data_IF_085916662625
#
_entry.id   IF_085916662625
#
_cell.length_a   1.000
_cell.length_b   1.000
_cell.length_c   1.000
_cell.angle_alpha   90.00
_cell.angle_beta   90.00
_cell.angle_gamma   90.00
#
_symmetry.space_group_name_H-M   'P 1'
#
loop_
_entity.id
_entity.type
_entity.pdbx_description
1 polymer ?
#
# COMPACT_ATOMS: atom_id res chain seq x y z
N UNK A 1 21.72 -7.38 14.25
CA UNK A 1 20.30 -7.37 13.63
C UNK A 1 20.34 -8.77 13.20
N UNK A 2 18.63 -9.31 13.95
CA UNK A 2 18.17 -10.44 13.15
C UNK A 2 17.15 -10.43 12.38
N UNK A 3 17.47 -11.12 10.89
CA UNK A 3 16.02 -10.65 9.95
C UNK A 3 15.40 -12.27 9.53
N UNK A 4 14.29 -12.01 10.12
CA UNK A 4 13.39 -12.95 10.05
C UNK A 4 12.14 -12.62 8.72
N UNK A 5 12.02 -13.65 8.62
CA UNK A 5 10.47 -13.60 7.46
C UNK A 5 9.39 -14.48 8.65
N UNK A 6 8.41 -13.86 8.95
CA UNK A 6 7.58 -14.49 9.87
C UNK A 6 6.27 -14.61 9.06
N UNK A 7 5.94 -15.84 9.73
CA UNK A 7 4.58 -16.76 9.15
C UNK A 7 3.35 -16.09 9.88
N UNK A 8 3.03 -14.95 9.18
CA UNK A 8 1.81 -14.18 9.02
C UNK A 8 0.64 -14.17 8.18
N UNK A 9 -0.21 -14.53 8.48
CA UNK A 9 -1.94 -14.09 7.46
C UNK A 9 -2.59 -12.50 7.52
N UNK A 10 -1.90 -11.94 6.35
CA UNK A 10 -2.66 -10.73 6.69
C UNK A 10 -3.73 -10.44 5.75
N UNK A 11 -5.00 -9.88 6.98
CA UNK A 11 -6.27 -9.51 6.58
C UNK A 11 -6.56 -8.67 6.34
N UNK A 12 -7.30 -7.77 5.35
CA UNK A 12 -7.33 -6.43 5.06
C UNK A 12 -9.21 -5.86 5.44
N UNK A 13 -9.03 -5.12 6.37
CA UNK A 13 -10.74 -4.55 6.90
C UNK A 13 -10.84 -3.23 5.92
N UNK A 14 -11.37 -3.04 5.33
CA UNK A 14 -11.30 -1.58 4.28
C UNK A 14 -12.79 -1.32 3.97
N UNK A 15 -13.06 0.34 3.50
CA UNK A 15 -14.22 1.26 3.76
C UNK A 15 -14.51 1.95 4.46
N UNK A 16 -15.63 2.93 4.66
CA UNK A 16 -15.86 3.50 5.04
C UNK A 16 -16.32 3.30 6.73
N UNK A 17 -16.36 2.16 6.48
CA UNK A 17 -17.22 1.76 8.21
C UNK A 17 -16.25 0.96 8.58
N UNK A 18 -15.20 0.63 7.92
CA UNK A 18 -13.75 -0.65 8.88
C UNK A 18 -13.65 0.07 9.73
N UNK A 19 -13.47 1.26 10.75
CA UNK A 19 -12.84 2.04 12.13
C UNK A 19 -14.49 1.05 13.25
N UNK A 20 -15.63 1.34 12.71
CA UNK A 20 -16.63 0.76 13.31
C UNK A 20 -16.77 -0.48 13.69
N UNK A 21 -16.33 -1.35 12.67
CA UNK A 21 -16.55 -2.85 12.52
C UNK A 21 -15.15 -2.78 13.66
N UNK A 22 -13.56 -2.62 13.16
CA UNK A 22 -12.33 -3.33 14.13
C UNK A 22 -12.81 -2.41 15.44
N UNK A 23 -13.57 -1.39 15.80
CA UNK A 23 -13.82 -1.02 17.21
C UNK A 23 -15.01 -2.40 18.05
N UNK A 24 -15.99 -2.83 17.22
CA UNK A 24 -16.76 -3.82 17.52
C UNK A 24 -16.02 -4.76 18.03
N UNK A 25 -15.26 -5.44 17.36
CA UNK A 25 -14.56 -6.52 18.02
C UNK A 25 -13.34 -6.46 18.32
N UNK A 26 -12.43 -5.28 18.25
CA UNK A 26 -10.76 -4.79 18.98
C UNK A 26 -11.07 -4.12 20.49
N UNK A 27 -11.95 -3.24 20.12
CA UNK A 27 -12.42 -1.92 21.12
C UNK A 27 -12.21 -0.65 20.55
N UNK A 28 -12.73 0.02 21.68
CA UNK A 28 -12.38 1.75 20.83
C UNK A 28 -11.13 2.44 20.66
N UNK A 29 -10.08 1.47 20.97
CA UNK A 29 -8.36 2.09 21.40
C UNK A 29 -8.30 2.12 19.81
N UNK A 30 -8.66 1.26 18.89
CA UNK A 30 -8.60 0.85 17.32
C UNK A 30 -8.88 2.75 16.46
N UNK A 31 -9.61 3.45 17.01
CA UNK A 31 -9.76 5.27 16.94
C UNK A 31 -8.55 5.83 16.97
N UNK A 32 -8.11 5.76 17.97
CA UNK A 32 -7.06 6.25 18.50
C UNK A 32 -5.63 5.53 17.27
N UNK A 33 -5.55 4.83 16.73
CA UNK A 33 -4.32 4.46 16.05
C UNK A 33 -4.49 5.28 14.92
N UNK A 34 -2.95 6.03 14.95
CA UNK A 34 -2.66 6.95 14.04
C UNK A 34 -2.19 6.55 12.50
N UNK A 35 -2.48 6.84 11.65
CA UNK A 35 -2.04 6.40 9.52
C UNK A 35 -0.62 5.69 10.14
N UNK A 36 -0.15 4.88 9.47
CA UNK A 36 1.01 3.97 9.33
C UNK A 36 1.72 3.60 10.80
N UNK A 37 0.56 3.39 11.97
CA UNK A 37 0.90 2.61 13.34
C UNK A 37 0.09 1.26 13.66
N UNK A 38 0.97 0.77 14.37
CA UNK A 38 0.58 -0.26 14.62
C UNK A 38 0.79 -0.73 16.01
N UNK A 39 -0.38 -1.42 16.59
CA UNK A 39 -0.14 -2.61 18.01
C UNK A 39 -0.49 -3.80 17.67
N UNK A 40 0.28 -4.30 18.99
CA UNK A 40 0.22 -5.74 18.90
C UNK A 40 -0.89 -6.20 19.93
N UNK A 41 -1.81 -7.11 19.52
CA UNK A 41 -2.99 -7.30 20.40
C UNK A 41 -3.21 -8.72 20.77
N UNK A 42 -4.11 -9.33 21.60
CA UNK A 42 -4.56 -10.78 21.95
C UNK A 42 -5.87 -10.22 22.29
N UNK A 43 -6.32 -11.44 20.54
CA UNK A 43 -7.44 -11.37 20.61
C UNK A 43 -8.22 -12.81 20.97
N UNK A 44 -8.90 -12.90 22.81
CA UNK A 44 -9.46 -14.13 22.75
C UNK A 44 -8.33 -15.47 23.06
N UNK A 45 -6.91 -14.75 22.95
CA UNK A 45 -6.00 -15.77 22.99
C UNK A 45 -5.52 -15.60 21.31
N UNK A 46 -6.03 -15.12 20.44
CA UNK A 46 -5.36 -15.20 19.13
C UNK A 46 -4.37 -13.65 19.43
N UNK A 47 -2.98 -14.69 19.17
CA UNK A 47 -2.04 -12.99 18.68
C UNK A 47 -2.45 -12.44 17.50
N UNK A 48 -2.19 -11.01 17.40
CA UNK A 48 -2.44 -10.31 16.17
C UNK A 48 -1.79 -9.12 15.90
N UNK A 49 -1.22 -8.35 15.17
CA UNK A 49 -0.64 -6.73 14.81
C UNK A 49 -2.19 -6.12 14.33
N UNK A 50 -2.39 -5.31 14.59
CA UNK A 50 -3.51 -3.99 13.72
C UNK A 50 -2.45 -2.88 13.22
N UNK A 51 -2.97 -2.95 12.29
CA UNK A 51 -1.72 -1.61 11.85
C UNK A 51 -3.04 -0.92 10.52
N UNK A 52 -2.83 0.49 10.72
CA UNK A 52 -3.95 1.07 10.31
C UNK A 52 -3.11 1.09 9.23
N UNK A 53 -2.92 0.94 7.83
CA UNK A 53 -2.71 1.30 6.89
C UNK A 53 -3.31 0.03 5.49
N UNK A 54 -3.23 0.50 4.27
CA UNK A 54 -4.08 -0.26 3.63
C UNK A 54 -3.46 -0.04 1.86
N UNK A 55 -4.44 -0.84 0.89
CA UNK A 55 -3.21 -0.41 -0.34
C UNK A 55 -4.40 0.52 -1.53
N UNK A 56 -5.34 1.45 -1.20
CA UNK A 56 -6.27 2.02 -1.16
C UNK A 56 -6.20 3.44 -1.30
N UNK A 57 -5.58 4.04 0.09
CA UNK A 57 -6.08 5.50 0.54
C UNK A 57 -7.17 5.70 1.48
N UNK A 58 -8.02 4.54 1.16
CA UNK A 58 -9.04 4.54 1.87
C UNK A 58 -9.08 3.91 3.13
N UNK A 59 -9.92 4.41 4.06
CA UNK A 59 -10.36 4.14 5.66
C UNK A 59 -9.50 2.35 5.55
N UNK A 60 -8.60 1.99 6.27
CA UNK A 60 -8.44 0.54 6.10
C UNK A 60 -7.41 0.25 7.54
N UNK A 61 -7.67 -1.41 7.67
CA UNK A 61 -7.02 -1.79 9.10
C UNK A 61 -6.24 -3.43 8.07
N UNK A 62 -5.18 -3.22 8.51
CA UNK A 62 -4.51 -4.76 8.45
C UNK A 62 -4.34 -5.64 9.21
N UNK A 63 -4.91 -6.69 9.71
CA UNK A 63 -4.63 -7.90 10.44
C UNK A 63 -3.55 -8.51 10.55
N UNK A 64 -2.63 -9.09 11.10
CA UNK A 64 -1.55 -9.60 10.81
C UNK A 64 -1.76 -10.82 11.75
N UNK A 65 -2.24 -11.89 11.49
CA UNK A 65 -2.42 -12.87 11.97
C UNK A 65 -1.29 -13.63 12.36
N UNK A 66 -1.02 -13.91 13.55
CA UNK A 66 0.40 -14.72 13.87
C UNK A 66 0.33 -16.20 14.38
N UNK A 67 -0.60 -16.45 14.18
CA UNK A 67 -1.36 -18.52 14.40
C UNK A 67 -2.21 -18.27 13.59
N UNK A 68 -1.74 -18.88 12.21
CA UNK A 68 -2.68 -19.26 10.95
C UNK A 68 -3.43 -20.15 11.24
N UNK A 69 -3.84 -21.07 12.13
CA UNK A 69 -4.47 -22.16 12.83
C UNK A 69 -6.00 -21.35 13.45
N UNK A 70 -5.48 -19.95 13.30
CA UNK A 70 -7.13 -19.10 13.54
C UNK A 70 -6.92 -18.10 12.92
N UNK A 71 -7.32 -18.61 11.35
CA UNK A 71 -7.54 -17.68 10.64
C UNK A 71 -9.37 -18.09 10.25
N UNK A 72 -9.70 -19.17 9.93
CA UNK A 72 -10.84 -19.37 10.30
C UNK A 72 -12.15 -18.36 11.31
N UNK A 73 -11.45 -18.47 12.25
CA UNK A 73 -11.97 -17.78 13.91
C UNK A 73 -11.94 -16.50 13.82
N UNK A 74 -10.79 -15.82 13.36
CA UNK A 74 -10.83 -14.60 12.72
C UNK A 74 -11.79 -13.98 12.24
N UNK A 75 -11.46 -14.79 10.99
CA UNK A 75 -12.59 -14.50 9.74
C UNK A 75 -14.08 -14.41 10.19
N UNK A 76 -14.37 -15.10 10.83
CA UNK A 76 -15.88 -15.77 11.33
C UNK A 76 -16.17 -14.47 11.90
N UNK A 77 -15.37 -14.18 13.35
CA UNK A 77 -15.55 -13.08 14.04
C UNK A 77 -16.07 -11.71 13.00
N UNK A 78 -15.06 -11.39 12.24
CA UNK A 78 -15.10 -10.37 11.45
C UNK A 78 -16.46 -10.32 10.66
N UNK A 79 -16.78 -11.37 10.26
CA UNK A 79 -18.41 -11.32 9.22
C UNK A 79 -19.07 -11.42 9.70
N UNK A 80 -19.51 -12.06 11.39
CA UNK A 80 -20.45 -11.75 12.41
C UNK A 80 -20.46 -10.49 12.65
N UNK A 81 -19.48 -9.87 12.92
CA UNK A 81 -19.45 -8.34 13.47
C UNK A 81 -20.26 -7.50 12.49
N UNK A 82 -19.76 -7.65 11.13
CA UNK A 82 -19.57 -6.69 9.94
C UNK A 82 -20.72 -6.67 9.24
N UNK A 83 -22.34 -8.05 9.35
CA UNK A 83 -23.31 -7.90 8.93
C UNK A 83 -23.86 -6.97 9.30
N UNK A 84 -24.07 -6.07 10.13
CA UNK A 84 -24.83 -4.77 10.23
C UNK A 84 -24.44 -3.68 9.34
N UNK A 85 -23.41 -4.04 9.22
CA UNK A 85 -22.21 -2.72 8.45
C UNK A 85 -22.67 -2.94 6.87
N UNK A 86 -23.31 -4.36 6.58
CA UNK A 86 -22.86 -4.66 5.17
C UNK A 86 -21.30 -4.78 4.36
N UNK A 87 -21.01 -5.60 5.50
CA UNK A 87 -19.94 -6.22 5.08
C UNK A 87 -19.67 -7.09 3.64
N UNK A 88 -18.85 -7.13 3.28
CA UNK A 88 -18.66 -8.28 1.73
C UNK A 88 -17.09 -8.72 1.78
N UNK A 89 -17.12 -9.66 1.16
CA UNK A 89 -15.82 -10.10 1.20
C UNK A 89 -15.20 -9.52 -0.15
N UNK A 90 -14.20 -9.39 -0.54
CA UNK A 90 -13.51 -8.80 -1.31
C UNK A 90 -12.15 -8.82 -1.72
N UNK A 91 -11.35 -8.18 -2.62
CA UNK A 91 -9.98 -8.21 -2.62
C UNK A 91 -9.39 -7.05 -3.14
N UNK A 92 -7.97 -6.96 -3.14
CA UNK A 92 -7.16 -5.37 -3.99
C UNK A 92 -7.88 -5.31 -4.74
N UNK A 93 -8.31 -3.39 -5.04
CA UNK A 93 -8.87 -2.86 -5.76
C UNK A 93 -7.42 -1.80 -6.82
N UNK A 94 -7.01 -2.04 -8.02
CA UNK A 94 -6.11 -1.89 -8.88
C UNK A 94 -6.60 -0.51 -9.26
N UNK A 95 -8.02 0.21 -9.25
CA UNK A 95 -8.17 1.56 -9.24
C UNK A 95 -8.28 2.18 -8.35
N UNK A 96 -8.37 1.49 -7.18
CA UNK A 96 -8.36 2.75 -6.20
C UNK A 96 -7.32 2.74 -5.68
N UNK A 97 -6.21 1.68 -5.51
CA UNK A 97 -4.96 2.25 -5.75
C UNK A 97 -4.24 2.50 -6.57
N UNK A 98 -4.35 3.21 -8.04
CA UNK A 98 -3.99 4.30 -9.14
C UNK A 98 -4.29 5.32 -8.66
N UNK A 99 -5.44 5.22 -8.28
CA UNK A 99 -5.85 6.72 -7.92
C UNK A 99 -5.35 7.42 -6.51
N UNK A 100 -5.45 6.33 -5.83
CA UNK A 100 -4.53 6.60 -4.35
C UNK A 100 -3.32 7.51 -4.79
N UNK A 101 -2.12 6.48 -6.01
CA UNK A 101 -0.88 7.17 -5.47
C UNK A 101 -0.30 5.82 -5.06
N UNK A 102 -1.00 5.37 -5.25
CA UNK A 102 0.16 3.62 -3.83
C UNK A 102 0.99 2.87 -4.82
N UNK A 103 2.28 3.08 -4.85
CA UNK A 103 3.23 2.40 -6.20
C UNK A 103 2.82 1.16 -5.39
N UNK A 104 2.87 0.18 -6.41
CA UNK A 104 3.24 -1.08 -6.94
C UNK A 104 4.32 -1.65 -7.09
N UNK A 105 5.38 -2.56 -6.75
CA UNK A 105 6.70 -2.83 -7.13
C UNK A 105 6.28 -3.97 -8.40
N UNK A 106 7.27 -3.96 -9.40
CA UNK A 106 7.04 -4.78 -10.75
C UNK A 106 6.13 -4.18 -11.34
N UNK A 107 4.90 -3.56 -11.30
CA UNK A 107 4.07 -2.87 -11.93
C UNK A 107 4.68 -1.17 -12.13
N UNK A 108 4.76 -0.64 -11.22
CA UNK A 108 5.00 1.24 -11.57
C UNK A 108 6.60 1.13 -11.07
N UNK A 109 7.49 0.65 -10.70
CA UNK A 109 8.36 0.63 -10.43
C UNK A 109 9.93 -1.07 -10.01
N UNK A 110 10.90 -0.94 -10.25
CA UNK A 110 11.70 -2.05 -10.14
C UNK A 110 12.69 -2.08 -9.28
N UNK A 111 13.88 -2.42 -9.40
CA UNK A 111 15.20 -2.27 -8.62
C UNK A 111 16.00 -1.15 -10.33
N UNK A 112 15.76 -0.97 -11.40
CA UNK A 112 16.35 -0.07 -12.18
C UNK A 112 15.91 1.31 -11.61
N UNK A 113 14.62 1.36 -10.86
CA UNK A 113 14.07 2.95 -10.45
C UNK A 113 15.16 3.25 -9.02
N UNK A 114 15.23 4.65 -8.98
CA UNK A 114 15.70 5.49 -7.98
C UNK A 114 14.58 6.19 -7.26
N UNK A 115 14.48 6.25 -5.71
CA UNK A 115 13.28 7.00 -4.77
C UNK A 115 13.18 8.17 -5.71
N UNK A 116 13.88 9.18 -6.37
CA UNK A 116 13.74 10.63 -6.56
C UNK A 116 12.83 10.24 -8.04
N UNK A 117 12.99 8.80 -8.90
CA UNK A 117 12.33 8.81 -9.98
C UNK A 117 10.96 9.02 -9.72
N UNK A 118 10.45 8.13 -8.88
CA UNK A 118 9.24 7.68 -8.14
C UNK A 118 8.31 8.37 -7.15
N UNK A 119 8.91 9.53 -6.96
CA UNK A 119 8.22 10.77 -5.80
C UNK A 119 8.30 10.33 -4.72
N UNK A 120 9.51 9.25 -4.30
CA UNK A 120 9.63 8.37 -2.62
C UNK A 120 10.89 9.69 -2.17
N UNK A 121 11.87 10.49 -2.94
CA UNK A 121 12.50 11.31 -2.29
C UNK A 121 12.61 12.24 -0.80
N UNK A 122 11.26 12.17 -0.14
CA UNK A 122 10.35 12.38 1.42
C UNK A 122 10.75 11.87 2.28
N UNK A 123 11.17 10.52 1.61
CA UNK A 123 11.50 9.27 2.63
C UNK A 123 13.24 9.67 2.87
N UNK A 124 13.56 10.23 2.35
CA UNK A 124 15.32 10.19 2.13
C UNK A 124 15.69 11.20 3.24
N UNK A 125 16.46 10.68 3.93
CA UNK A 125 17.35 12.09 5.29
C UNK A 125 19.21 11.65 4.68
N UNK A 126 19.63 12.33 3.84
CA UNK A 126 20.79 12.38 3.40
C UNK A 126 21.51 13.20 4.92
N UNK A 127 20.69 13.99 5.45
CA UNK A 127 22.05 14.71 6.71
C UNK A 127 21.84 13.87 7.59
N UNK A 128 21.15 12.48 7.97
CA UNK A 128 21.10 11.46 8.68
C UNK A 128 23.16 11.23 9.20
N UNK A 129 23.56 11.34 10.29
CA UNK A 129 24.44 10.76 10.86
C UNK A 129 24.67 9.56 10.56
N UNK A 130 23.74 8.35 10.83
CA UNK A 130 24.09 6.98 9.99
C UNK A 130 24.51 7.24 8.63
N UNK A 131 25.44 6.25 8.20
CA UNK A 131 25.44 5.90 6.61
C UNK A 131 24.48 4.50 6.41
N UNK A 132 24.46 4.97 4.87
CA UNK A 132 24.16 3.75 4.82
C UNK A 132 23.98 2.92 3.56
N UNK A 133 23.44 1.83 2.73
CA UNK A 133 23.77 1.60 1.27
C UNK A 133 23.04 2.96 -0.05
N UNK A 134 24.19 3.33 -0.61
CA UNK A 134 23.66 3.96 -1.46
C UNK A 134 23.52 5.40 -1.12
N UNK A 135 23.59 5.99 0.08
CA UNK A 135 23.70 7.24 0.30
C UNK A 135 24.45 8.14 -0.80
N UNK A 136 25.56 7.96 -0.78
CA UNK A 136 26.75 8.72 -2.03
C UNK A 136 26.02 8.83 -3.14
N UNK A 137 25.34 7.70 -3.73
CA UNK A 137 24.66 8.06 -5.15
C UNK A 137 23.38 8.34 -5.23
N UNK A 138 22.70 8.79 -3.84
CA UNK A 138 21.19 9.08 -4.14
C UNK A 138 21.30 10.64 -3.78
N UNK A 139 22.54 11.09 -2.84
CA UNK A 139 23.68 12.81 -2.88
C UNK A 139 24.08 13.05 -4.35
N UNK A 140 24.65 12.06 -5.41
CA UNK A 140 24.68 12.35 -6.35
C UNK A 140 23.25 12.58 -7.68
N UNK A 141 22.43 11.87 -7.11
CA UNK A 141 21.27 11.89 -7.98
C UNK A 141 20.11 13.36 -7.59
N UNK A 142 20.80 13.55 -6.26
CA UNK A 142 19.77 14.98 -5.47
C UNK A 142 20.20 16.02 -6.74
N UNK A 143 21.76 15.86 -6.46
CA UNK A 143 22.56 16.96 -6.67
C UNK A 143 21.97 17.59 -8.38
N UNK A 144 22.30 16.55 -9.21
CA UNK A 144 21.89 16.29 -11.09
C UNK A 144 20.65 16.15 -10.76
N UNK A 145 19.63 16.03 -10.45
CA UNK A 145 18.25 15.54 -10.65
C UNK A 145 17.99 13.92 -11.46
N UNK A 146 16.91 13.70 -11.14
CA UNK A 146 16.68 12.42 -11.81
C UNK A 146 16.46 12.50 -13.51
N UNK A 147 16.49 11.58 -13.91
CA UNK A 147 16.51 11.45 -15.31
C UNK A 147 15.19 11.12 -16.19
N UNK A 148 14.45 10.71 -15.23
CA UNK A 148 12.94 10.45 -15.27
C UNK A 148 12.21 10.45 -14.24
N UNK A 149 10.91 10.80 -14.47
CA UNK A 149 9.86 10.83 -13.29
C UNK A 149 8.49 9.88 -13.65
N UNK A 150 8.62 9.51 -12.43
CA UNK A 150 6.51 8.76 -12.20
C UNK A 150 5.82 9.62 -12.27
N UNK A 151 4.88 9.48 -13.34
CA UNK A 151 4.01 10.82 -12.96
C UNK A 151 2.43 10.25 -13.08
N UNK A 152 1.49 10.93 -12.60
CA UNK A 152 -0.14 10.24 -12.76
C UNK A 152 0.14 11.06 -14.37
N UNK A 153 -1.37 11.18 -15.14
CA UNK A 153 -1.49 11.66 -16.18
C UNK A 153 -3.67 11.54 -15.86
N UNK A 154 -4.31 12.32 -16.61
CA UNK A 154 -5.58 11.73 -16.46
C UNK A 154 -5.65 11.97 -18.15
N UNK A 155 -6.11 11.10 -18.80
CA UNK A 155 -6.56 10.56 -20.21
C UNK A 155 -7.55 11.03 -20.91
N UNK A 156 -7.58 11.90 -21.54
CA UNK A 156 -9.30 12.33 -22.56
C UNK A 156 -9.35 11.15 -23.18
N UNK A 157 -9.93 10.42 -23.12
CA UNK A 157 -9.98 9.02 -24.45
C UNK A 157 -11.73 8.33 -23.59
N UNK A 158 -12.35 7.78 -24.92
CA UNK A 158 -13.16 7.06 -24.75
C UNK A 158 -13.01 6.05 -23.25
N UNK A 159 -14.35 5.57 -22.63
CA UNK A 159 -13.67 4.80 -21.30
C UNK A 159 -13.06 3.21 -21.88
N UNK A 160 -12.13 3.25 -21.04
CA UNK A 160 -11.74 1.75 -21.12
C UNK A 160 -12.17 0.71 -20.54
N UNK A 161 -12.63 -0.33 -21.27
CA UNK A 161 -13.81 -1.49 -20.53
C UNK A 161 -12.51 -2.94 -20.35
N UNK A 162 -11.24 -2.71 -20.47
CA UNK A 162 -10.47 -4.01 -20.42
C UNK A 162 -9.35 -3.42 -20.01
N UNK A 163 -8.17 -4.07 -19.21
CA UNK A 163 -7.36 -3.91 -18.04
C UNK A 163 -6.47 -3.62 -19.24
N UNK A 164 -5.21 -2.87 -19.60
CA UNK A 164 -4.31 -3.27 -20.35
C UNK A 164 -2.75 -3.53 -19.14
N UNK A 165 -2.20 -4.17 -19.36
CA UNK A 165 -1.24 -4.35 -18.56
C UNK A 165 0.17 -4.77 -19.57
N UNK A 166 -0.01 -3.75 -21.31
CA UNK A 166 1.20 -3.26 -22.08
C UNK A 166 1.38 -2.28 -21.36
N UNK A 167 3.18 -2.50 -21.42
CA UNK A 167 3.50 -0.82 -21.44
C UNK A 167 3.70 -0.20 -23.06
N UNK A 168 2.92 0.93 -22.95
CA UNK A 168 2.77 1.60 -23.79
C UNK A 168 3.19 3.23 -23.91
N UNK A 169 3.92 3.11 -25.10
CA UNK A 169 4.87 4.17 -25.54
C UNK A 169 4.20 5.66 -25.15
N UNK A 170 4.99 6.63 -24.23
CA UNK A 170 3.85 8.02 -24.31
C UNK A 170 4.77 8.85 -25.51
N UNK A 171 4.61 9.19 -26.65
CA UNK A 171 4.66 10.56 -27.57
C UNK A 171 4.42 11.68 -27.38
N UNK A 172 5.26 12.87 -27.10
CA UNK A 172 5.63 14.40 -28.10
C UNK A 172 5.75 14.69 -28.49
N UNK A 173 5.18 15.34 -30.11
CA UNK A 173 5.78 15.39 -31.82
C UNK A 173 6.62 13.93 -31.81
N UNK A 174 5.67 13.16 -32.06
CA UNK A 174 6.10 11.44 -32.62
C UNK A 174 7.19 11.30 -31.98
N UNK A 175 8.10 11.75 -30.95
CA UNK A 175 8.76 11.49 -29.82
C UNK A 175 8.88 10.06 -29.05
N UNK A 176 8.91 9.24 -28.67
CA UNK A 176 9.11 8.31 -27.21
C UNK A 176 9.73 9.17 -26.25
N UNK A 177 9.08 9.75 -25.60
CA UNK A 177 9.00 10.69 -24.11
C UNK A 177 9.37 9.59 -22.72
N UNK A 178 8.67 8.73 -22.58
CA UNK A 178 8.46 7.57 -21.70
C UNK A 178 7.27 6.37 -21.76
N UNK A 179 6.94 5.84 -20.69
CA UNK A 179 5.80 4.70 -21.10
C UNK A 179 4.98 4.82 -20.36
N UNK A 180 3.68 4.54 -20.11
CA UNK A 180 2.16 4.53 -19.54
C UNK A 180 2.43 2.87 -18.74
N UNK A 181 3.02 2.75 -17.55
CA UNK A 181 3.35 1.18 -16.95
C UNK A 181 1.64 0.40 -16.29
N UNK A 182 0.38 1.63 -15.99
CA UNK A 182 -0.63 1.36 -15.64
C UNK A 182 -1.50 2.62 -16.02
N UNK A 183 -2.66 2.07 -16.16
CA UNK A 183 -4.10 2.50 -16.57
C UNK A 183 -5.38 1.85 -16.34
N UNK A 184 -6.10 2.34 -15.87
CA UNK A 184 -7.39 2.22 -15.50
C UNK A 184 -8.22 3.11 -15.66
#
# INVERSE_FOLDING_TARGET
VEVDEPDVSPLQVQGPKSAELMANVFGDWVHDLGFYRFKEFNHEGIPIVIARMGYSRELCYEIFLQDHSKGDELWECLWQAGQDLNISAGGPNIILRLEGGILSYLSDLDRTNNPYEVGLDWMIDLDQEDDFIGKEALREINIKGPLKKLMGAEIEADPIYESNEDHLPVLIDGKVVGSMNAMV
#
